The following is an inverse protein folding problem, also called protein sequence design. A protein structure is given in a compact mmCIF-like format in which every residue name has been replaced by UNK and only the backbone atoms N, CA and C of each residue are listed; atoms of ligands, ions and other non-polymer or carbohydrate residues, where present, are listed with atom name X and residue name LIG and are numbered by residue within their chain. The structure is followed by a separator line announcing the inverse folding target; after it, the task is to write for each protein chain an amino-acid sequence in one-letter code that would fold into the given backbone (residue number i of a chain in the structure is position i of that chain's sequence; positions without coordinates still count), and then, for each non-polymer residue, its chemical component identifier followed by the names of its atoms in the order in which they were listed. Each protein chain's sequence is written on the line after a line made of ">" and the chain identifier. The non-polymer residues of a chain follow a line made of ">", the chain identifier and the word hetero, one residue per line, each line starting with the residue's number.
data_IF_655173994979
#
_entry.id   IF_655173994979
#
_cell.length_a   1.000
_cell.length_b   1.000
_cell.length_c   1.000
_cell.angle_alpha   90.00
_cell.angle_beta   90.00
_cell.angle_gamma   90.00
#
_symmetry.space_group_name_H-M   'P 1'
#
loop_
_entity.id
_entity.type
_entity.pdbx_description
1 polymer ?
#
# COMPACT_ATOMS: atom_id res chain seq x y z
N UNK A 1 -2.10 0.33 13.80
CA UNK A 1 -0.60 0.57 13.17
C UNK A 1 -0.88 -0.47 11.49
N UNK A 2 0.58 -0.16 10.93
CA UNK A 2 0.28 -0.79 9.90
C UNK A 2 1.97 -1.63 9.57
N UNK A 3 1.95 -2.49 8.88
CA UNK A 3 2.55 -3.58 9.00
C UNK A 3 2.44 -4.20 7.18
N UNK A 4 4.30 -4.74 7.16
CA UNK A 4 4.27 -5.27 5.64
C UNK A 4 4.85 -6.35 6.42
N UNK A 5 4.91 -7.54 5.96
CA UNK A 5 5.59 -8.93 5.72
C UNK A 5 5.95 -9.60 4.22
N UNK A 6 6.91 -10.42 3.83
CA UNK A 6 6.77 -10.84 2.68
C UNK A 6 6.37 -12.73 3.20
N UNK A 7 5.79 -13.69 2.12
CA UNK A 7 5.82 -14.84 2.42
C UNK A 7 5.89 -15.34 0.79
N UNK A 8 6.03 -16.50 0.86
CA UNK A 8 6.18 -17.30 -0.70
C UNK A 8 5.02 -18.32 -0.76
N UNK A 9 4.59 -17.68 -1.87
CA UNK A 9 3.07 -18.42 -2.22
C UNK A 9 3.37 -19.70 -3.63
N UNK A 10 2.62 -20.69 -3.22
CA UNK A 10 3.14 -21.69 -4.41
C UNK A 10 3.13 -21.34 -5.81
N UNK A 11 2.03 -20.52 -6.26
CA UNK A 11 2.15 -20.52 -7.87
C UNK A 11 2.45 -18.85 -8.10
N UNK A 12 2.45 -17.97 -7.15
CA UNK A 12 2.47 -16.76 -7.38
C UNK A 12 3.88 -15.77 -7.14
N UNK A 13 5.00 -17.14 -6.81
CA UNK A 13 6.20 -16.51 -5.67
C UNK A 13 6.07 -15.78 -4.72
N UNK A 14 7.06 -14.84 -4.37
CA UNK A 14 6.81 -13.91 -3.38
C UNK A 14 5.82 -13.12 -3.32
N UNK A 15 5.32 -12.89 -2.06
CA UNK A 15 4.25 -11.70 -2.07
C UNK A 15 4.81 -10.80 -0.90
N UNK A 16 3.89 -9.95 -0.80
CA UNK A 16 3.48 -8.95 0.45
C UNK A 16 2.68 -8.62 0.84
N UNK A 17 2.33 -9.26 1.98
CA UNK A 17 0.94 -9.09 3.15
C UNK A 17 1.09 -7.50 3.81
N UNK A 18 0.46 -6.82 2.92
CA UNK A 18 -0.22 -5.64 3.90
C UNK A 18 -1.22 -5.97 4.65
N UNK A 19 -1.23 -5.24 6.20
CA UNK A 19 -1.85 -5.30 7.21
C UNK A 19 -1.78 -4.17 8.13
N UNK A 20 -3.40 -3.59 7.89
CA UNK A 20 -3.74 -2.39 9.38
C UNK A 20 -4.94 -3.04 9.92
N UNK A 21 -4.94 -2.39 11.17
CA UNK A 21 -5.89 -2.73 12.26
C UNK A 21 -7.10 -2.65 11.87
N UNK A 22 -7.87 -3.11 12.09
CA UNK A 22 -9.53 -3.51 11.69
C UNK A 22 -9.04 -3.37 10.05
N UNK A 23 -8.72 -3.44 8.99
CA UNK A 23 -8.78 -4.16 8.31
C UNK A 23 -8.88 -5.17 7.56
N UNK A 24 -9.26 -5.66 5.78
CA UNK A 24 -8.24 -7.03 5.32
C UNK A 24 -7.05 -7.33 5.14
N UNK A 25 -6.26 -8.29 4.99
CA UNK A 25 -5.44 -8.92 5.05
C UNK A 25 -4.94 -8.19 3.22
N UNK A 26 -4.31 -7.25 2.65
CA UNK A 26 -4.05 -7.50 1.49
C UNK A 26 -2.59 -7.94 0.88
N UNK A 27 -2.75 -8.73 0.21
CA UNK A 27 -1.45 -10.06 -0.54
C UNK A 27 -1.20 -9.08 -1.60
N UNK A 28 -0.16 -8.77 -2.04
CA UNK A 28 0.48 -7.75 -3.13
C UNK A 28 1.59 -8.63 -3.87
N UNK A 29 1.47 -8.48 -4.98
CA UNK A 29 3.08 -8.98 -5.81
C UNK A 29 4.22 -7.49 -5.71
N UNK A 30 5.09 -8.02 -5.80
CA UNK A 30 6.45 -6.99 -5.44
C UNK A 30 6.34 -5.64 -6.16
N UNK A 31 5.71 -6.32 -7.64
CA UNK A 31 5.58 -4.86 -8.69
C UNK A 31 3.88 -4.35 -8.34
N UNK A 32 3.19 -4.46 -7.51
CA UNK A 32 2.14 -3.99 -7.25
C UNK A 32 2.77 -3.22 -5.88
N UNK A 33 3.01 -3.67 -4.75
CA UNK A 33 3.65 -3.24 -4.12
C UNK A 33 4.73 -1.70 -4.52
N UNK A 34 5.17 -1.76 -5.20
CA UNK A 34 6.02 -0.83 -5.70
C UNK A 34 5.41 0.46 -6.43
N UNK A 35 3.86 -0.12 -7.14
CA UNK A 35 3.04 1.08 -8.01
C UNK A 35 2.31 1.33 -6.72
N UNK A 36 1.99 0.90 -5.54
CA UNK A 36 1.29 1.71 -4.40
C UNK A 36 2.47 2.85 -4.01
N UNK A 37 3.48 2.28 -3.95
CA UNK A 37 4.63 3.31 -2.65
C UNK A 37 4.85 4.40 -3.84
N UNK A 38 5.02 3.94 -5.07
CA UNK A 38 5.19 5.44 -5.80
C UNK A 38 4.03 6.39 -6.15
N UNK A 39 2.91 5.79 -6.12
CA UNK A 39 1.39 6.78 -5.91
C UNK A 39 1.53 7.28 -4.26
N UNK A 40 1.94 6.48 -3.30
CA UNK A 40 1.92 7.33 -1.78
C UNK A 40 3.10 8.26 -1.78
N UNK A 41 3.90 7.98 -2.77
CA UNK A 41 4.63 8.85 -2.11
C UNK A 41 4.30 10.04 -2.92
N UNK A 42 3.79 10.35 -4.33
CA UNK A 42 3.61 11.58 -5.56
C UNK A 42 2.24 11.89 -4.81
N UNK A 43 1.49 11.74 -4.26
CA UNK A 43 0.42 11.78 -3.44
C UNK A 43 0.73 12.98 -2.22
N UNK A 44 1.50 12.15 -1.41
CA UNK A 44 2.21 12.65 -0.03
C UNK A 44 3.41 14.10 -0.47
N UNK A 45 3.71 14.61 -1.74
CA UNK A 45 4.89 15.50 -2.39
C UNK A 45 3.90 16.53 -2.82
N UNK A 46 2.80 16.36 -3.29
CA UNK A 46 1.82 17.26 -3.86
C UNK A 46 1.94 17.32 -5.30
N UNK A 47 2.55 16.07 -5.58
CA UNK A 47 2.95 15.79 -7.21
C UNK A 47 1.73 14.95 -7.95
N UNK A 48 0.60 14.88 -7.62
CA UNK A 48 -0.32 13.72 -8.26
C UNK A 48 -1.48 15.14 -8.16
N UNK A 49 -2.26 15.17 -8.93
CA UNK A 49 -3.60 15.81 -8.82
C UNK A 49 -4.79 15.09 -8.79
N UNK A 50 -4.38 13.26 -9.20
CA UNK A 50 -5.35 12.14 -8.65
C UNK A 50 -5.63 12.32 -7.02
N UNK A 51 -6.82 12.19 -6.67
CA UNK A 51 -6.79 12.29 -5.14
C UNK A 51 -7.38 10.73 -4.51
N UNK A 52 -7.03 9.45 -5.45
CA UNK A 52 -7.22 8.45 -5.21
C UNK A 52 -6.66 7.50 -5.74
N UNK A 53 -6.10 6.60 -4.69
CA UNK A 53 -5.57 5.00 -5.23
C UNK A 53 -6.16 4.26 -4.75
N UNK A 54 -6.77 3.68 -6.09
CA UNK A 54 -7.40 2.27 -6.18
C UNK A 54 -6.74 0.94 -6.89
N UNK A 55 -6.38 0.24 -6.49
CA UNK A 55 -5.82 -1.41 -6.70
C UNK A 55 -6.91 -2.38 -6.36
N UNK A 56 -6.75 -3.17 -7.89
CA UNK A 56 -7.64 -4.53 -6.87
C UNK A 56 -6.11 -5.51 -7.73
N UNK A 57 -5.46 -5.85 -6.04
CA UNK A 57 -4.35 -7.15 -6.09
C UNK A 57 -4.59 -8.27 -6.88
N UNK A 58 -3.70 -8.78 -7.99
CA UNK A 58 -3.79 -10.03 -8.36
C UNK A 58 -3.83 -11.64 -7.28
N UNK A 59 -3.32 -10.77 -6.09
CA UNK A 59 -3.25 -12.28 -5.39
C UNK A 59 -4.15 -11.92 -3.80
N UNK A 60 -5.20 -10.81 -3.86
CA UNK A 60 -5.73 -10.58 -2.92
C UNK A 60 -7.40 -10.45 -2.97
N UNK A 61 -8.31 -11.15 -1.93
CA UNK A 61 -9.74 -11.17 -2.29
C UNK A 61 -10.01 -9.75 -1.74
N UNK A 62 -9.11 -9.09 -1.72
CA UNK A 62 -9.97 -7.49 -0.93
C UNK A 62 -9.24 -6.32 -1.81
N UNK A 63 -10.17 -5.55 -2.40
CA UNK A 63 -9.15 -4.16 -3.15
C UNK A 63 -8.25 -3.45 -2.30
N UNK A 64 -7.43 -2.52 -2.70
CA UNK A 64 -6.71 -1.65 -2.06
C UNK A 64 -7.50 -0.18 -2.51
N UNK A 65 -7.99 0.66 -1.48
CA UNK A 65 -8.77 1.63 -1.93
C UNK A 65 -8.22 2.86 -0.44
N UNK A 66 -7.45 3.74 -1.37
CA UNK A 66 -6.93 5.23 -0.43
C UNK A 66 -7.38 6.57 -0.83
N UNK A 67 -8.17 7.55 -0.11
CA UNK A 67 -8.41 8.64 -0.37
C UNK A 67 -7.69 9.81 -0.03
N UNK A 68 -7.06 10.86 -0.87
CA UNK A 68 -6.50 11.93 -0.18
C UNK A 68 -7.06 12.75 0.13
N UNK A 69 -6.68 13.66 1.54
CA UNK A 69 -7.10 14.62 2.08
C UNK A 69 -6.32 15.86 2.24
N UNK A 70 -6.90 16.86 2.60
CA UNK A 70 -5.54 18.08 3.18
C UNK A 70 -4.38 17.28 4.19
N UNK A 71 -4.82 16.47 5.01
CA UNK A 71 -4.03 16.35 6.14
C UNK A 71 -3.21 14.91 5.62
N UNK A 72 -3.56 14.06 4.36
CA UNK A 72 -2.99 13.14 4.88
C UNK A 72 -4.18 12.10 3.91
N UNK A 73 -3.78 10.38 4.21
CA UNK A 73 -4.91 9.82 3.00
C UNK A 73 -5.92 8.79 4.05
N UNK A 74 -6.99 8.32 3.32
CA UNK A 74 -7.76 7.70 3.81
C UNK A 74 -7.51 6.11 3.74
N UNK A 75 -7.28 5.10 3.98
CA UNK A 75 -7.04 3.60 3.69
C UNK A 75 -7.64 2.64 4.42
N UNK A 76 -8.74 2.36 3.46
CA UNK A 76 -10.19 1.75 4.26
C UNK A 76 -10.83 2.59 5.86
N UNK A 77 -10.55 1.99 6.69
CA UNK A 77 -11.18 2.68 7.83
C UNK A 77 -10.04 3.53 8.32
N UNK A 78 -8.69 3.58 7.68
CA UNK A 78 -7.55 4.02 8.50
C UNK A 78 -7.07 5.28 8.07
N UNK A 79 -7.20 5.88 8.80
CA UNK A 79 -6.60 7.62 8.21
C UNK A 79 -5.18 7.83 8.76
N UNK A 80 -4.21 7.87 7.83
CA UNK A 80 -2.98 8.16 8.15
C UNK A 80 -2.39 9.52 7.36
N UNK A 81 -1.78 10.32 8.32
CA UNK A 81 -1.27 11.64 8.05
C UNK A 81 -0.11 11.39 6.92
N UNK A 82 0.58 12.53 6.02
CA UNK A 82 1.23 12.21 5.70
C UNK A 82 3.16 12.21 6.07
N UNK A 83 3.22 11.67 7.44
CA UNK A 83 4.56 11.00 7.59
C UNK A 83 4.29 9.64 7.81
N UNK A 84 3.14 9.06 8.30
CA UNK A 84 2.77 7.74 8.05
C UNK A 84 2.52 7.16 6.30
N UNK A 85 2.17 8.15 5.44
CA UNK A 85 1.92 7.71 4.41
C UNK A 85 3.35 7.81 3.77
N UNK A 86 4.33 8.57 4.33
CA UNK A 86 6.03 7.78 3.79
C UNK A 86 6.14 7.12 4.30
N UNK A 87 5.93 6.86 5.32
CA UNK A 87 6.77 5.52 5.97
C UNK A 87 5.88 3.99 5.39
N UNK A 88 4.77 4.26 5.38
CA UNK A 88 3.81 2.81 4.16
C UNK A 88 4.92 2.76 2.98
N UNK A 89 4.65 4.14 2.04
CA UNK A 89 5.28 3.96 0.96
C UNK A 89 6.96 3.53 1.06
N UNK A 90 8.08 3.73 2.09
CA UNK A 90 8.91 3.06 2.10
C UNK A 90 8.92 2.17 2.56
N UNK A 91 8.04 1.38 3.68
CA UNK A 91 7.78 -0.07 3.89
C UNK A 91 7.38 -1.19 2.69
N UNK A 92 6.74 -0.75 2.02
CA UNK A 92 6.03 -1.20 0.64
C UNK A 92 7.29 -1.09 -0.53
N UNK A 93 8.38 0.10 -0.88
CA UNK A 93 9.27 0.27 -1.66
C UNK A 93 10.26 -1.09 -1.65
N UNK A 94 10.11 -0.90 -0.09
CA UNK A 94 11.72 -1.83 0.50
C UNK A 94 11.88 -3.26 0.49
N UNK A 95 9.92 -3.72 0.85
CA UNK A 95 9.45 -4.71 0.87
C UNK A 95 9.41 -5.45 -0.76
N UNK A 96 8.86 -4.67 -1.37
CA UNK A 96 9.36 -5.12 -3.07
C UNK A 96 10.79 -5.37 -4.02
N UNK A 97 11.73 -4.84 -2.95
CA UNK A 97 12.91 -4.86 -3.21
C UNK A 97 13.50 -6.10 -3.06
N UNK A 98 13.01 -6.21 -1.77
CA UNK A 98 13.48 -7.54 -0.92
C UNK A 98 12.68 -9.11 -1.36
N UNK A 99 12.00 -9.06 -2.63
CA UNK A 99 11.20 -10.03 -2.54
C UNK A 99 11.52 -10.90 -3.90
#
# INVERSE_FOLDING_TARGET
>A
MIQASTFRHRALGTLIRLQADGSPALDLLPREAGTIALALLALSDGRSAESEIYLSPMASDHALHATASHGGIRLGDQFLDWDQVRQLATLLADSAKAS
#
